data_IF_731168618416
#
_entry.id   IF_731168618416
#
_cell.length_a   1.000
_cell.length_b   1.000
_cell.length_c   1.000
_cell.angle_alpha   90.00
_cell.angle_beta   90.00
_cell.angle_gamma   90.00
#
_symmetry.space_group_name_H-M   'P 1'
#
loop_
_entity.id
_entity.type
_entity.pdbx_description
1 polymer ?
#
# COMPACT_ATOMS: atom_id res chain seq x y z
N UNK A 1 23.33 -20.37 -12.08
CA UNK A 1 22.56 -19.05 -13.07
C UNK A 1 21.33 -19.72 -13.31
N UNK A 2 20.19 -18.97 -12.37
CA UNK A 2 18.71 -19.04 -13.15
C UNK A 2 18.19 -17.93 -12.45
N UNK A 3 17.37 -16.66 -13.28
CA UNK A 3 17.05 -15.98 -12.40
C UNK A 3 16.10 -15.65 -11.79
N UNK A 4 15.66 -15.48 -10.77
CA UNK A 4 14.90 -14.79 -10.38
C UNK A 4 14.48 -13.29 -9.61
N UNK A 5 14.51 -12.64 -10.98
CA UNK A 5 14.13 -11.11 -10.98
C UNK A 5 12.26 -11.24 -11.31
N UNK A 6 11.91 -12.12 -9.82
CA UNK A 6 10.18 -11.97 -9.70
C UNK A 6 9.53 -10.34 -9.71
N UNK A 7 9.41 -10.13 -11.09
CA UNK A 7 8.66 -8.63 -11.47
C UNK A 7 7.48 -8.48 -9.93
N UNK A 8 7.98 -7.04 -9.28
CA UNK A 8 7.28 -7.22 -7.93
C UNK A 8 5.99 -6.36 -9.20
N UNK A 9 5.08 -7.25 -9.53
CA UNK A 9 3.67 -6.61 -10.04
C UNK A 9 2.64 -6.04 -8.93
N UNK A 10 2.23 -4.95 -9.53
CA UNK A 10 0.80 -4.13 -9.12
C UNK A 10 -0.40 -5.55 -8.64
N UNK A 11 -0.95 -5.40 -7.53
CA UNK A 11 -2.28 -6.21 -6.99
C UNK A 11 -3.14 -5.33 -7.88
N UNK A 12 -4.04 -6.71 -7.67
CA UNK A 12 -5.62 -6.57 -8.60
C UNK A 12 -5.88 -5.20 -9.95
N UNK A 13 -5.06 -5.79 -11.01
CA UNK A 13 -4.97 -5.55 -12.23
C UNK A 13 -3.93 -3.61 -12.16
N UNK A 14 -3.95 -3.19 -11.35
CA UNK A 14 -3.48 -2.05 -11.04
C UNK A 14 -2.31 -1.70 -12.31
N UNK A 15 -2.27 -0.61 -12.28
CA UNK A 15 -1.61 -0.22 -13.48
C UNK A 15 -0.33 -0.10 -13.52
N UNK A 16 0.92 -0.94 -14.02
CA UNK A 16 2.38 -0.64 -13.84
C UNK A 16 2.70 0.26 -14.43
N UNK A 17 4.03 1.37 -13.98
CA UNK A 17 4.66 2.67 -14.80
C UNK A 17 5.81 2.34 -14.65
N UNK A 18 6.77 2.26 -15.78
CA UNK A 18 8.13 2.49 -15.16
C UNK A 18 8.29 3.68 -14.91
N UNK A 19 9.38 4.57 -14.38
CA UNK A 19 9.78 5.58 -14.27
C UNK A 19 9.78 6.37 -15.55
N UNK A 20 10.82 5.50 -16.66
CA UNK A 20 10.61 5.63 -18.20
C UNK A 20 9.50 6.07 -18.64
N UNK A 21 8.41 5.21 -18.78
CA UNK A 21 6.95 5.51 -18.86
C UNK A 21 6.56 6.91 -18.50
N UNK A 22 6.86 7.05 -16.80
CA UNK A 22 6.25 8.17 -16.55
C UNK A 22 6.69 9.53 -16.59
N UNK A 23 7.84 9.55 -17.42
CA UNK A 23 8.95 10.47 -17.65
C UNK A 23 8.61 10.63 -19.25
N UNK A 24 8.13 9.99 -20.30
CA UNK A 24 7.44 10.04 -21.52
C UNK A 24 6.38 10.41 -21.23
N UNK A 25 5.77 10.17 -20.37
CA UNK A 25 3.81 10.82 -20.44
C UNK A 25 4.23 12.22 -19.71
N UNK A 26 5.40 12.95 -19.44
CA UNK A 26 5.48 13.88 -18.98
C UNK A 26 4.64 14.31 -17.50
N UNK A 27 4.42 13.02 -16.76
CA UNK A 27 4.88 13.25 -15.28
C UNK A 27 5.38 13.72 -14.69
N UNK A 28 5.18 14.70 -13.48
CA UNK A 28 6.18 15.11 -12.59
C UNK A 28 5.53 14.77 -11.15
N UNK A 29 6.20 15.14 -10.24
CA UNK A 29 6.37 14.27 -8.80
C UNK A 29 5.30 15.42 -8.29
N UNK A 30 4.63 15.98 -8.18
CA UNK A 30 3.30 16.56 -7.77
C UNK A 30 2.45 16.16 -8.22
N UNK A 31 2.05 15.39 -9.81
CA UNK A 31 1.39 14.44 -10.11
C UNK A 31 1.04 12.66 -9.63
N UNK A 32 2.37 12.69 -9.12
CA UNK A 32 2.28 11.29 -7.97
C UNK A 32 1.57 11.57 -6.82
N UNK A 33 2.01 12.61 -6.39
CA UNK A 33 1.39 12.93 -4.87
C UNK A 33 -0.34 12.99 -4.96
N UNK A 34 -0.68 13.62 -6.45
CA UNK A 34 -1.92 13.26 -6.77
C UNK A 34 -2.83 12.15 -6.44
N UNK A 35 -1.56 11.08 -6.94
CA UNK A 35 -2.01 9.83 -7.44
C UNK A 35 -1.84 9.02 -6.30
N UNK A 36 -1.67 9.47 -4.83
CA UNK A 36 -1.33 8.59 -3.56
C UNK A 36 0.36 8.02 -3.53
N UNK A 37 0.78 8.39 -4.57
CA UNK A 37 1.58 7.69 -5.04
C UNK A 37 2.89 7.51 -3.33
N UNK A 38 3.43 6.58 -2.76
CA UNK A 38 4.59 6.83 -1.84
C UNK A 38 5.56 7.59 -1.70
N UNK A 39 5.31 8.52 -0.59
CA UNK A 39 6.98 9.56 -0.39
C UNK A 39 8.01 8.62 -0.80
N UNK A 40 8.65 7.70 -0.50
CA UNK A 40 9.95 6.85 -1.31
C UNK A 40 9.81 6.94 -2.69
N UNK A 41 8.15 6.49 -3.16
CA UNK A 41 8.64 6.56 -4.75
C UNK A 41 8.77 7.88 -5.47
N UNK A 42 8.24 8.32 -5.24
CA UNK A 42 8.23 10.00 -5.71
C UNK A 42 9.17 10.72 -5.08
N UNK A 43 10.01 10.33 -4.36
CA UNK A 43 11.55 10.71 -4.27
C UNK A 43 12.54 10.41 -5.20
N UNK A 44 12.46 8.81 -5.44
CA UNK A 44 13.58 8.35 -6.53
C UNK A 44 12.93 8.57 -7.81
N UNK A 45 11.51 9.07 -7.99
CA UNK A 45 10.83 9.59 -9.35
C UNK A 45 11.90 10.89 -9.88
N UNK A 46 12.17 11.78 -8.62
CA UNK A 46 12.27 13.00 -8.57
C UNK A 46 13.86 12.95 -9.00
N UNK A 47 14.47 11.95 -7.99
CA UNK A 47 16.30 12.03 -8.32
C UNK A 47 16.20 11.26 -9.69
N UNK A 48 15.48 10.00 -10.15
CA UNK A 48 15.67 9.32 -11.43
C UNK A 48 15.74 10.99 -12.74
N UNK A 49 14.33 11.73 -12.44
CA UNK A 49 14.55 12.96 -13.18
C UNK A 49 15.55 13.67 -13.65
N UNK A 50 16.43 13.69 -12.46
CA UNK A 50 17.55 14.81 -12.17
C UNK A 50 18.92 13.90 -12.45
N UNK A 51 18.92 12.96 -12.31
CA UNK A 51 20.11 12.09 -13.21
C UNK A 51 19.94 10.96 -14.26
N UNK A 52 21.04 10.56 -14.57
CA UNK A 52 20.98 9.56 -15.66
C UNK A 52 21.59 8.29 -15.24
N UNK A 53 21.40 8.14 -14.09
CA UNK A 53 21.53 6.64 -13.37
C UNK A 53 20.38 5.99 -13.25
N UNK A 54 20.18 4.50 -13.59
CA UNK A 54 20.29 3.29 -12.95
C UNK A 54 18.56 2.80 -12.13
N UNK A 55 17.70 3.45 -12.58
CA UNK A 55 16.65 3.40 -11.95
C UNK A 55 15.45 2.94 -13.21
N UNK A 56 15.58 2.55 -14.73
CA UNK A 56 14.81 2.29 -15.48
C UNK A 56 14.27 1.51 -15.46
N UNK A 57 14.42 0.35 -14.53
CA UNK A 57 13.29 -0.84 -14.39
C UNK A 57 12.43 -0.32 -12.70
N UNK A 58 12.41 0.77 -12.15
CA UNK A 58 11.61 0.66 -11.46
C UNK A 58 10.37 1.06 -11.73
N UNK A 59 9.69 0.32 -10.64
CA UNK A 59 8.18 0.56 -11.41
C UNK A 59 7.27 0.60 -9.74
N UNK A 60 6.53 1.87 -10.50
CA UNK A 60 4.98 2.43 -9.80
C UNK A 60 3.98 2.12 -10.46
N UNK A 61 3.22 1.65 -8.75
CA UNK A 61 1.94 1.04 -9.14
C UNK A 61 0.98 2.27 -8.92
N UNK A 62 -0.14 2.39 -10.20
CA UNK A 62 -0.76 3.83 -9.74
C UNK A 62 -2.23 3.42 -8.88
N UNK A 63 -1.89 4.53 -8.01
CA UNK A 63 -2.95 3.90 -6.71
C UNK A 63 -4.11 4.93 -6.97
N UNK A 64 -4.58 5.68 -7.83
CA UNK A 64 -5.79 6.41 -7.63
C UNK A 64 -6.87 6.20 -7.75
N UNK A 65 -6.42 4.90 -6.46
CA UNK A 65 -8.15 4.39 -6.20
C UNK A 65 -7.86 4.96 -4.73
N UNK A 66 -8.44 5.85 -4.17
CA UNK A 66 -8.57 6.63 -2.71
C UNK A 66 -8.44 5.33 -1.50
N UNK A 67 -9.22 4.32 -1.75
CA UNK A 67 -9.13 3.65 -0.42
C UNK A 67 -8.36 2.19 -0.78
N UNK A 68 -7.36 2.42 -1.78
CA UNK A 68 -6.49 1.49 -2.23
C UNK A 68 -4.47 2.42 -1.75
N UNK A 69 -3.83 2.26 -1.15
CA UNK A 69 -2.99 2.34 -0.60
C UNK A 69 -1.62 0.93 -0.59
N UNK A 70 -0.17 1.79 -0.35
CA UNK A 70 1.02 0.62 -0.18
C UNK A 70 1.84 0.64 -1.65
N UNK A 71 3.16 0.14 -1.46
CA UNK A 71 3.93 0.27 -2.92
C UNK A 71 3.38 -0.57 -4.50
N UNK A 72 2.51 -1.56 -3.82
CA UNK A 72 1.99 -2.55 -4.93
C UNK A 72 0.40 -2.41 -4.49
N UNK A 73 -0.07 -1.86 -4.22
CA UNK A 73 -1.77 -1.16 -4.04
C UNK A 73 -1.95 -2.47 -3.17
N UNK A 74 -1.28 -3.21 -2.37
CA UNK A 74 -1.42 -4.36 -1.85
C UNK A 74 -2.35 -4.02 -0.21
N UNK A 75 -2.85 -2.90 0.14
CA UNK A 75 -3.33 -2.30 1.46
C UNK A 75 -4.91 -2.20 0.56
N UNK A 76 -5.90 -1.73 1.25
CA UNK A 76 -7.38 -1.40 0.89
C UNK A 76 -8.09 -0.52 2.54
N UNK A 77 -8.59 0.19 2.51
CA UNK A 77 -9.54 0.59 3.66
C UNK A 77 -10.68 0.15 3.58
N UNK A 78 -11.14 -0.96 4.33
CA UNK A 78 -12.38 -1.04 4.47
C UNK A 78 -13.99 -0.22 5.51
N UNK A 79 -12.83 0.45 5.62
CA UNK A 79 -13.78 1.78 5.99
C UNK A 79 -14.65 2.74 4.81
N UNK A 80 -16.09 3.48 4.75
CA UNK A 80 -16.12 4.14 3.97
C UNK A 80 -15.08 5.58 3.78
N UNK A 81 -15.25 6.23 3.02
CA UNK A 81 -14.54 7.51 2.85
C UNK A 81 -14.22 8.45 3.88
N UNK A 82 -16.02 8.78 4.46
CA UNK A 82 -16.66 9.26 5.52
C UNK A 82 -16.05 8.96 6.91
N UNK A 83 -15.71 7.56 7.01
CA UNK A 83 -15.50 6.70 8.17
C UNK A 83 -14.29 7.29 8.33
N UNK A 84 -13.41 6.89 7.21
CA UNK A 84 -12.08 7.31 7.33
C UNK A 84 -11.06 8.80 7.65
N UNK A 85 -12.20 10.12 6.84
CA UNK A 85 -11.91 10.91 6.98
C UNK A 85 -12.01 11.47 8.76
N UNK A 86 -13.22 11.01 9.06
CA UNK A 86 -13.30 11.32 10.68
C UNK A 86 -12.47 10.17 11.62
N UNK A 87 -11.74 9.26 11.53
CA UNK A 87 -10.79 8.41 12.15
C UNK A 87 -9.10 9.57 11.77
N UNK A 88 -8.94 9.71 10.43
CA UNK A 88 -7.85 10.56 10.24
C UNK A 88 -8.11 11.95 11.00
N UNK A 89 -8.91 12.86 11.37
CA UNK A 89 -9.25 13.88 11.79
C UNK A 89 -9.00 13.89 13.54
N UNK A 90 -9.79 12.69 14.04
CA UNK A 90 -9.90 11.97 15.37
C UNK A 90 -8.49 12.02 16.01
N UNK A 91 -7.70 10.83 14.97
CA UNK A 91 -6.22 10.51 15.17
C UNK A 91 -5.04 11.67 15.15
N UNK A 92 -5.43 13.58 14.31
CA UNK A 92 -5.16 14.28 14.28
C UNK A 92 -5.04 15.08 15.46
N UNK A 93 -6.47 15.54 15.61
CA UNK A 93 -6.76 15.85 16.77
C UNK A 93 -6.60 15.33 18.81
N UNK A 94 -6.33 14.27 18.40
CA UNK A 94 -6.44 13.64 19.81
C UNK A 94 -5.13 13.69 20.17
N UNK A 95 -3.92 14.68 19.49
CA UNK A 95 -3.00 15.19 20.13
C UNK A 95 -2.45 16.28 20.47
N UNK A 96 -3.64 16.87 20.20
CA UNK A 96 -4.31 18.42 20.70
C UNK A 96 -5.20 18.78 21.69
N UNK A 97 -5.96 17.32 22.17
CA UNK A 97 -7.31 18.17 22.84
C UNK A 97 -7.59 16.53 23.79
N UNK A 98 -7.08 16.23 24.66
CA UNK A 98 -7.88 15.24 25.35
C UNK A 98 -9.09 15.65 25.66
N UNK A 99 -10.28 14.29 25.16
CA UNK A 99 -11.68 14.40 25.08
C UNK A 99 -11.84 15.10 23.82
N UNK A 100 -12.88 14.41 22.97
CA UNK A 100 -14.13 13.61 23.35
C UNK A 100 -15.10 12.62 22.17
N UNK A 101 -15.95 12.03 22.09
CA UNK A 101 -16.68 11.59 21.21
C UNK A 101 -16.58 11.27 19.82
N UNK A 102 -15.81 9.66 20.01
CA UNK A 102 -16.74 8.38 18.80
C UNK A 102 -16.54 7.39 19.48
N UNK A 103 -17.66 6.73 19.67
CA UNK A 103 -17.49 5.19 20.43
C UNK A 103 -16.76 4.82 19.44
N UNK A 104 -15.38 4.57 18.91
CA UNK A 104 -14.58 3.61 18.04
C UNK A 104 -13.96 2.70 19.02
N UNK A 105 -15.09 2.38 20.19
CA UNK A 105 -14.34 1.32 21.45
C UNK A 105 -14.81 -0.39 21.00
N UNK A 106 -15.70 -0.11 19.27
CA UNK A 106 -15.88 -1.11 18.84
C UNK A 106 -15.34 -1.61 17.58
N UNK A 107 -14.55 -0.78 16.72
CA UNK A 107 -13.86 -0.91 15.79
C UNK A 107 -12.55 -0.88 16.25
N UNK A 108 -12.27 -2.70 15.65
CA UNK A 108 -10.88 -3.29 15.97
C UNK A 108 -10.01 -2.29 15.18
N UNK A 109 -8.57 -1.91 15.66
CA UNK A 109 -7.54 -1.03 14.10
C UNK A 109 -7.81 -2.30 13.52
N UNK A 110 -7.75 -3.59 13.32
CA UNK A 110 -7.56 -4.86 12.64
C UNK A 110 -8.83 -4.82 11.52
N UNK A 111 -9.77 -4.09 11.50
CA UNK A 111 -10.80 -4.44 11.07
C UNK A 111 -11.05 -2.97 9.94
N UNK A 112 -9.93 -1.95 9.68
CA UNK A 112 -10.09 -0.83 9.31
C UNK A 112 -8.96 -1.15 7.64
N UNK A 113 -8.04 -2.01 7.50
CA UNK A 113 -7.07 -2.11 6.57
C UNK A 113 -7.26 -3.31 6.09
N UNK A 114 -6.85 -3.91 5.26
CA UNK A 114 -7.08 -5.15 4.54
C UNK A 114 -6.29 -5.41 3.61
N UNK A 115 -5.47 -6.44 3.63
CA UNK A 115 -4.33 -6.73 2.80
C UNK A 115 -4.92 -7.59 1.56
N UNK A 116 -4.58 -6.87 0.67
CA UNK A 116 -5.18 -7.81 -0.72
C UNK A 116 -3.91 -8.25 -1.61
N UNK A 117 -2.94 -8.65 -1.21
CA UNK A 117 -1.76 -9.12 -1.45
C UNK A 117 -1.81 -10.50 -2.14
N UNK A 118 -2.32 -11.19 -1.20
CA UNK A 118 -2.52 -12.65 -0.87
C UNK A 118 -4.32 -12.99 -1.08
N UNK A 119 -3.97 -14.54 -1.64
CA UNK A 119 -5.70 -14.84 -1.90
C UNK A 119 -5.85 -15.79 -0.38
N UNK A 120 -6.27 -14.95 0.69
CA UNK A 120 -6.70 -15.69 1.71
C UNK A 120 -7.92 -16.31 1.60
N UNK A 121 -7.82 -17.97 1.73
CA UNK A 121 -9.63 -18.22 1.98
C UNK A 121 -10.32 -17.95 3.62
N UNK A 122 -10.13 -17.25 3.81
CA UNK A 122 -10.93 -16.83 5.26
C UNK A 122 -11.93 -16.07 5.07
N UNK A 123 -12.88 -16.22 6.23
CA UNK A 123 -14.04 -14.73 6.14
C UNK A 123 -13.81 -13.38 6.92
N UNK A 124 -12.05 -13.36 6.76
CA UNK A 124 -11.86 -12.09 7.42
C UNK A 124 -10.26 -11.52 6.84
N UNK A 125 -10.28 -10.39 6.39
CA UNK A 125 -9.56 -9.69 5.42
C UNK A 125 -8.06 -10.30 6.83
N UNK A 126 -6.72 -9.82 6.39
CA UNK A 126 -6.12 -9.69 7.16
C UNK A 126 -5.62 -8.18 7.49
N UNK A 127 -4.97 -7.85 8.35
CA UNK A 127 -4.29 -7.01 8.69
C UNK A 127 -2.91 -7.06 8.25
N UNK A 128 -2.02 -5.96 7.85
CA UNK A 128 -0.73 -5.91 7.75
C UNK A 128 0.16 -6.83 8.63
N UNK A 129 -0.40 -6.55 10.08
CA UNK A 129 0.46 -7.18 11.03
C UNK A 129 0.36 -8.49 11.21
N UNK A 130 -1.05 -9.31 10.49
CA UNK A 130 -1.05 -10.61 10.69
C UNK A 130 -0.59 -11.30 9.19
N UNK A 131 0.37 -10.30 8.29
CA UNK A 131 1.05 -11.49 7.46
C UNK A 131 2.51 -11.03 7.49
N UNK A 132 2.83 -12.31 7.41
CA UNK A 132 4.49 -13.02 7.76
C UNK A 132 5.06 -12.74 9.28
N UNK A 133 4.26 -12.84 10.27
CA UNK A 133 4.20 -12.54 11.16
C UNK A 133 4.64 -13.58 12.46
N UNK A 134 4.83 -15.06 11.35
CA UNK A 134 4.97 -16.01 12.01
C UNK A 134 3.87 -17.00 12.99
N UNK A 135 2.42 -16.51 12.59
CA UNK A 135 1.42 -17.12 13.01
C UNK A 135 0.12 -17.19 11.58
N UNK A 136 -0.15 -18.68 11.33
CA UNK A 136 -1.02 -18.97 10.59
C UNK A 136 -2.44 -18.64 10.66
N UNK A 137 -2.98 -17.14 10.12
CA UNK A 137 -4.24 -16.90 10.54
C UNK A 137 -5.01 -17.02 8.89
N UNK A 138 -4.41 -17.69 7.80
CA UNK A 138 -5.41 -18.02 6.69
C UNK A 138 -5.29 -19.53 6.69
N UNK A 139 -6.49 -20.16 6.47
CA UNK A 139 -6.80 -21.50 6.28
C UNK A 139 -5.62 -22.79 5.40
N UNK A 140 -4.63 -22.24 5.18
CA UNK A 140 -3.78 -22.93 4.19
C UNK A 140 -2.25 -22.28 4.50
N UNK A 141 -2.82 -21.58 5.00
CA UNK A 141 -0.99 -20.95 5.49
C UNK A 141 -0.34 -19.60 4.87
N UNK A 142 -1.47 -19.43 3.53
CA UNK A 142 -0.70 -18.33 2.48
C UNK A 142 0.04 -17.28 3.17
N UNK A 143 -0.28 -16.45 3.88
CA UNK A 143 -0.05 -15.58 4.83
C UNK A 143 1.35 -15.90 5.31
N UNK A 144 2.02 -17.22 5.66
CA UNK A 144 3.26 -17.29 6.39
C UNK A 144 3.68 -18.08 5.06
N UNK A 145 3.23 -17.86 4.10
CA UNK A 145 4.03 -19.25 3.04
C UNK A 145 5.08 -18.37 2.13
N UNK A 146 5.95 -18.87 0.68
CA UNK A 146 7.38 -18.52 0.70
C UNK A 146 6.97 -16.78 0.05
N UNK A 147 6.18 -16.28 -0.12
CA UNK A 147 6.52 -15.15 -0.40
C UNK A 147 7.05 -13.89 0.61
N UNK A 148 6.63 -14.52 1.89
CA UNK A 148 7.21 -13.85 3.67
C UNK A 148 8.59 -13.25 3.02
N UNK A 149 9.62 -13.80 2.39
CA UNK A 149 11.04 -14.28 2.39
C UNK A 149 10.87 -12.88 1.12
N UNK A 150 9.83 -11.96 0.49
CA UNK A 150 10.01 -10.96 -0.78
C UNK A 150 9.81 -10.18 0.10
N UNK A 151 8.98 -9.49 1.33
CA UNK A 151 8.72 -8.38 1.87
C UNK A 151 9.29 -8.01 2.52
N UNK A 152 10.55 -8.63 3.36
CA UNK A 152 11.72 -8.01 4.19
C UNK A 152 12.58 -7.54 3.44
#
# INVERSE_FOLDING_TARGET
MDEIQQQQNCVDDGRNYTFRDLKLMHINAEQLLDWNAPIDTISAYESYNLTTKSFDNEIYCNCSDPLSFGTRREYRFLADETVLETIVKHQISSHAAKQSVVNIETMSMDDITCYTGLSCNSSLCLDWRQVCNGIIDCQDGEDEGEKCLQLE
#
